data_IF_798477076442
#
_entry.id   IF_798477076442
#
_cell.length_a   1.000
_cell.length_b   1.000
_cell.length_c   1.000
_cell.angle_alpha   90.00
_cell.angle_beta   90.00
_cell.angle_gamma   90.00
#
_symmetry.space_group_name_H-M   'P 1'
#
loop_
_entity.id
_entity.type
_entity.pdbx_description
1 polymer ?
#
# COMPACT_ATOMS: atom_id res chain seq x y z
N UNK A 1 -1.39 5.79 17.39
CA UNK A 1 0.00 5.44 17.33
C UNK A 1 0.89 4.95 16.54
N UNK A 2 0.44 3.23 17.00
CA UNK A 2 1.04 2.07 15.77
C UNK A 2 1.43 2.47 14.10
N UNK A 3 0.47 3.12 13.73
CA UNK A 3 0.43 3.53 12.31
C UNK A 3 1.52 4.62 11.76
N UNK A 4 1.66 5.45 12.47
CA UNK A 4 2.98 6.94 12.59
C UNK A 4 4.09 5.57 12.23
N UNK A 5 4.62 5.01 13.04
CA UNK A 5 6.06 3.68 12.94
C UNK A 5 6.06 3.47 11.85
N UNK A 6 5.46 2.91 11.15
CA UNK A 6 5.82 1.79 9.29
C UNK A 6 5.50 3.29 8.30
N UNK A 7 4.91 4.26 8.55
CA UNK A 7 5.14 5.71 7.95
C UNK A 7 6.52 6.27 8.10
N UNK A 8 6.88 6.77 9.63
CA UNK A 8 8.33 7.27 9.56
C UNK A 8 9.52 6.32 8.96
N UNK A 9 9.46 5.12 8.92
CA UNK A 9 10.63 4.06 9.03
C UNK A 9 10.31 3.82 7.58
N UNK A 10 9.23 3.86 6.64
CA UNK A 10 9.56 3.39 5.44
C UNK A 10 9.52 4.47 4.26
N UNK A 11 8.69 5.53 4.89
CA UNK A 11 8.45 6.62 3.79
C UNK A 11 9.94 7.30 3.76
N UNK A 12 10.71 7.40 4.41
CA UNK A 12 12.21 8.35 3.90
C UNK A 12 12.66 7.11 3.09
N UNK A 13 12.75 5.96 3.20
CA UNK A 13 13.11 5.35 2.70
C UNK A 13 12.47 5.01 0.88
N UNK A 14 11.16 5.22 0.81
CA UNK A 14 10.78 5.52 -0.20
C UNK A 14 10.73 6.82 -1.33
N UNK A 15 10.74 8.40 0.04
CA UNK A 15 11.04 8.97 -0.48
C UNK A 15 12.52 9.43 -1.24
N UNK A 16 13.84 8.20 -1.16
CA UNK A 16 15.08 8.03 -1.32
C UNK A 16 14.81 8.26 -2.80
N UNK A 17 14.60 6.85 -3.21
CA UNK A 17 14.33 6.26 -4.48
C UNK A 17 13.35 6.74 -5.53
N UNK A 18 11.89 6.96 -5.18
CA UNK A 18 10.73 7.51 -6.00
C UNK A 18 10.33 9.29 -5.81
N UNK A 19 11.25 9.93 -4.99
CA UNK A 19 10.85 11.54 -4.94
C UNK A 19 9.72 11.55 -3.44
N UNK A 20 9.75 12.59 -2.94
CA UNK A 20 8.60 13.02 -2.11
C UNK A 20 7.56 13.61 -2.87
N UNK A 21 7.52 13.86 -4.08
CA UNK A 21 5.87 13.97 -4.34
C UNK A 21 5.27 12.93 -4.73
N UNK A 22 6.24 11.47 -5.36
CA UNK A 22 5.82 10.58 -5.88
C UNK A 22 5.21 10.12 -4.71
N UNK A 23 5.69 10.01 -3.37
CA UNK A 23 5.78 9.52 -2.12
C UNK A 23 4.39 10.24 -1.45
N UNK A 24 3.91 11.09 -1.46
CA UNK A 24 2.86 12.12 -1.18
C UNK A 24 1.97 12.04 -1.72
N UNK A 25 1.78 11.99 -3.20
CA UNK A 25 0.62 11.62 -3.91
C UNK A 25 -0.17 10.07 -3.71
N UNK A 26 1.37 9.25 -4.05
CA UNK A 26 1.22 8.13 -3.51
C UNK A 26 0.26 7.50 -2.70
N UNK A 27 0.95 8.14 -1.62
CA UNK A 27 0.24 7.87 -0.14
C UNK A 27 -1.06 8.21 0.36
N UNK A 28 -1.89 9.12 -0.42
CA UNK A 28 -2.54 9.49 -0.31
C UNK A 28 -3.98 9.58 -1.19
N UNK A 29 -3.27 9.07 -2.21
CA UNK A 29 -4.43 8.15 -3.69
C UNK A 29 -4.45 6.66 -3.04
N UNK A 30 -3.27 6.47 -2.53
CA UNK A 30 -3.36 4.88 -2.25
C UNK A 30 -4.62 4.52 -0.95
N UNK A 31 -4.57 5.74 -0.37
CA UNK A 31 -5.24 5.41 0.99
C UNK A 31 -7.00 5.97 0.07
N UNK A 32 -7.63 6.64 -0.48
CA UNK A 32 -8.36 6.71 -1.37
C UNK A 32 -9.19 5.54 -2.26
N UNK A 33 -8.08 5.08 -2.82
CA UNK A 33 -8.25 3.81 -3.52
C UNK A 33 -8.37 2.56 -2.69
N UNK A 34 -7.85 2.52 -1.69
CA UNK A 34 -7.87 1.41 -0.36
C UNK A 34 -9.49 1.47 0.13
N UNK A 35 -9.37 2.80 0.31
CA UNK A 35 -11.11 2.97 1.31
C UNK A 35 -11.89 2.16 0.17
N UNK A 36 -11.86 2.79 -1.24
CA UNK A 36 -12.72 2.01 -2.39
C UNK A 36 -12.78 0.77 -2.45
N UNK A 37 -11.73 0.26 -2.16
CA UNK A 37 -12.25 -1.52 -2.66
C UNK A 37 -12.46 -1.93 -0.73
N UNK A 38 -11.93 -1.28 0.18
CA UNK A 38 -12.50 -1.89 1.40
C UNK A 38 -13.68 -1.76 1.09
N UNK A 39 -14.65 -0.56 1.39
CA UNK A 39 -15.83 -0.21 0.99
C UNK A 39 -16.59 -0.69 -0.02
N UNK A 40 -16.03 -0.92 -1.26
CA UNK A 40 -17.13 -1.38 -2.30
C UNK A 40 -16.95 -3.00 -2.78
N UNK A 41 -15.34 -3.01 -2.58
CA UNK A 41 -14.97 -4.71 -3.25
C UNK A 41 -15.26 -5.21 -1.94
N UNK A 42 -15.08 -5.22 -0.99
CA UNK A 42 -15.56 -5.89 0.63
C UNK A 42 -16.82 -5.61 1.33
N UNK A 43 -17.74 -4.75 0.38
CA UNK A 43 -18.81 -3.82 1.49
C UNK A 43 -19.68 -5.22 1.16
N UNK A 44 -19.77 -5.99 0.07
CA UNK A 44 -21.32 -7.05 0.61
C UNK A 44 -20.87 -8.05 1.60
N UNK A 45 -19.63 -8.85 1.86
CA UNK A 45 -18.66 -9.43 2.74
C UNK A 45 -19.29 -8.58 4.29
N UNK A 46 -18.97 -7.66 4.23
CA UNK A 46 -18.92 -6.85 5.39
C UNK A 46 -19.88 -6.19 6.08
N UNK A 47 -21.04 -5.64 4.93
CA UNK A 47 -22.55 -5.60 5.28
C UNK A 47 -23.20 -7.48 5.62
N UNK A 48 -23.04 -8.33 5.33
CA UNK A 48 -23.50 -9.44 5.50
C UNK A 48 -23.25 -10.17 6.44
N UNK A 49 -22.20 -9.75 7.08
CA UNK A 49 -21.58 -10.17 8.48
C UNK A 49 -21.58 -8.78 9.87
N UNK A 50 -22.00 -7.71 9.80
CA UNK A 50 -22.49 -6.74 10.90
C UNK A 50 -23.27 -5.77 10.91
N UNK A 51 -24.13 -5.73 9.32
CA UNK A 51 -25.36 -4.82 9.23
C UNK A 51 -24.88 -3.35 8.87
N UNK A 52 -25.74 -2.61 8.33
CA UNK A 52 -25.47 -1.06 8.20
C UNK A 52 -24.89 -0.07 8.69
N UNK A 53 -25.25 -0.62 9.75
CA UNK A 53 -24.88 0.99 10.98
C UNK A 53 -23.12 0.61 11.12
N UNK A 54 -22.87 -0.84 11.28
CA UNK A 54 -21.19 -0.63 11.35
C UNK A 54 -20.42 0.16 10.22
N UNK A 55 -20.19 -0.82 8.99
CA UNK A 55 -20.16 -0.67 8.04
C UNK A 55 -19.97 1.13 7.73
N UNK A 56 -20.74 2.04 8.04
CA UNK A 56 -20.44 3.42 7.75
C UNK A 56 -19.56 4.06 9.04
N UNK A 57 -19.33 3.71 10.20
CA UNK A 57 -18.75 4.29 11.33
C UNK A 57 -17.26 3.73 11.22
N UNK A 58 -16.74 3.19 10.45
CA UNK A 58 -14.69 2.29 10.65
C UNK A 58 -14.27 2.71 9.27
N UNK A 59 -13.50 4.10 9.50
CA UNK A 59 -13.01 4.82 8.47
C UNK A 59 -11.46 4.47 9.10
N UNK A 60 -10.83 3.36 8.28
CA UNK A 60 -9.54 2.74 9.01
C UNK A 60 -9.12 3.93 7.40
N UNK A 61 -8.79 4.68 7.27
CA UNK A 61 -7.98 5.80 5.84
C UNK A 61 -6.58 5.61 6.70
N UNK A 62 -5.96 5.75 7.59
CA UNK A 62 -4.66 6.37 8.02
C UNK A 62 -4.16 4.94 7.66
N UNK A 63 -4.51 3.81 8.58
CA UNK A 63 -4.00 2.23 8.44
C UNK A 63 -4.10 1.83 6.86
N UNK A 64 -5.26 1.97 6.30
CA UNK A 64 -5.21 1.35 4.42
C UNK A 64 -3.89 2.15 3.47
N UNK A 65 -3.55 3.83 4.40
CA UNK A 65 -2.86 4.14 3.62
C UNK A 65 -1.32 4.05 3.84
N UNK A 66 -1.02 3.43 5.25
CA UNK A 66 0.28 2.85 5.93
C UNK A 66 0.56 1.57 4.85
N UNK A 67 -0.89 0.61 5.00
CA UNK A 67 -0.19 -0.40 4.31
C UNK A 67 -0.22 -0.67 2.90
N UNK A 68 -0.44 0.73 1.99
CA UNK A 68 -0.26 0.85 0.67
C UNK A 68 1.37 1.15 0.61
N UNK A 69 2.03 1.35 1.82
CA UNK A 69 3.36 1.95 1.76
C UNK A 69 4.07 0.70 1.61
N UNK A 70 3.30 -0.73 2.23
CA UNK A 70 4.48 -2.03 1.50
C UNK A 70 5.21 -2.26 0.63
N UNK A 71 3.56 -2.30 -0.77
CA UNK A 71 4.51 -2.84 -2.36
C UNK A 71 5.30 -1.37 -2.48
N UNK A 72 4.69 -0.25 -2.38
CA UNK A 72 5.49 1.37 -2.29
C UNK A 72 7.45 0.71 -2.31
N UNK A 73 7.37 0.35 -0.67
CA UNK A 73 8.66 -0.01 0.28
C UNK A 73 9.53 -1.26 -0.86
N UNK A 74 8.60 -2.09 -1.27
CA UNK A 74 8.85 -3.14 -2.32
C UNK A 74 9.52 -3.03 -3.89
N UNK A 75 8.71 -2.01 -4.21
CA UNK A 75 8.95 -1.14 -5.47
C UNK A 75 10.76 -0.83 -5.45
N UNK A 76 10.66 -0.04 -4.45
CA UNK A 76 11.71 1.10 -3.97
C UNK A 76 13.29 0.31 -3.58
N UNK A 77 12.91 -0.55 -2.64
CA UNK A 77 14.24 -1.82 -3.09
C UNK A 77 14.38 -2.90 -4.11
N UNK A 78 13.77 -2.66 -5.42
CA UNK A 78 14.16 -3.07 -6.32
C UNK A 78 14.63 -1.86 -7.04
N UNK A 79 14.92 -1.04 -7.26
CA UNK A 79 15.73 0.25 -7.82
C UNK A 79 16.96 0.03 -7.61
N UNK A 80 17.90 -0.20 -8.49
CA UNK A 80 19.35 -0.45 -8.32
C UNK A 80 20.19 0.50 -7.91
N UNK A 81 19.85 1.80 -8.05
CA UNK A 81 20.51 2.68 -7.46
C UNK A 81 19.81 4.28 -6.71
N UNK A 82 20.93 4.89 -5.59
CA UNK A 82 21.54 4.34 -4.54
C UNK A 82 21.61 2.91 -4.12
N UNK A 83 22.74 2.21 -3.60
CA UNK A 83 22.61 0.46 -2.47
C UNK A 83 21.88 1.29 -1.32
N UNK A 84 21.17 0.59 -0.47
CA UNK A 84 20.98 0.54 0.37
C UNK A 84 21.97 -0.07 1.32
N UNK A 85 22.54 0.52 2.72
CA UNK A 85 23.38 0.02 3.80
C UNK A 85 22.53 -1.34 3.84
N UNK A 86 23.84 -1.87 4.90
CA UNK A 86 23.17 -3.47 5.21
C UNK A 86 21.90 -3.07 6.17
N UNK A 87 22.47 -2.25 7.29
CA UNK A 87 21.32 -1.77 8.49
C UNK A 87 19.98 -1.39 7.87
N UNK A 88 20.50 -0.89 6.71
CA UNK A 88 18.33 -0.18 6.26
C UNK A 88 17.73 -1.46 5.91
N UNK A 89 18.76 -2.34 5.18
CA UNK A 89 18.31 -3.95 4.14
C UNK A 89 17.29 -4.18 5.94
N UNK A 90 18.34 -4.55 7.02
CA UNK A 90 18.03 -5.13 8.16
C UNK A 90 16.42 -4.42 8.51
N UNK A 91 16.24 -3.61 8.59
CA UNK A 91 14.83 -2.14 9.51
C UNK A 91 13.83 -2.81 8.21
N UNK A 92 13.96 -2.69 6.96
CA UNK A 92 12.80 -3.13 5.99
C UNK A 92 12.45 -4.63 6.03
N UNK A 93 13.47 -5.13 6.39
CA UNK A 93 12.83 -7.14 6.81
C UNK A 93 12.23 -6.96 7.73
N UNK A 94 12.40 -6.53 8.86
CA UNK A 94 11.84 -6.53 10.08
C UNK A 94 10.31 -5.35 9.89
N UNK A 95 10.05 -4.49 8.91
CA UNK A 95 8.92 -3.53 9.31
C UNK A 95 8.39 -4.75 7.65
N UNK A 96 8.58 -5.41 6.59
CA UNK A 96 8.18 -6.43 5.79
C UNK A 96 7.47 -7.19 6.94
N UNK A 97 8.21 -8.16 7.46
CA UNK A 97 7.31 -8.79 8.55
C UNK A 97 6.52 -8.56 9.16
N UNK A 98 6.81 -7.26 10.21
CA UNK A 98 5.35 -6.90 10.77
C UNK A 98 4.06 -6.57 9.84
N UNK A 99 4.27 -6.02 8.51
CA UNK A 99 3.28 -6.00 7.69
C UNK A 99 2.46 -6.62 7.39
N UNK A 100 3.39 -8.15 6.48
CA UNK A 100 3.19 -9.27 6.39
C UNK A 100 2.12 -10.03 7.95
N UNK A 101 2.52 -9.85 8.80
CA UNK A 101 1.71 -10.36 10.19
C UNK A 101 0.24 -9.42 10.30
N UNK A 102 0.07 -8.63 9.76
CA UNK A 102 -0.74 -7.83 10.09
C UNK A 102 -1.93 -8.15 8.72
N UNK A 103 -1.58 -8.66 8.11
CA UNK A 103 -2.21 -8.98 6.76
C UNK A 103 -2.52 -10.29 6.39
N UNK A 104 -2.00 -11.29 7.78
CA UNK A 104 -2.13 -12.67 7.97
C UNK A 104 -3.89 -13.20 8.55
N UNK A 105 -4.15 -13.71 8.17
CA UNK A 105 -5.75 -14.13 8.69
C UNK A 105 -5.31 -14.70 10.66
N UNK A 106 -5.64 -14.39 11.28
CA UNK A 106 -5.39 -14.94 12.87
C UNK A 106 -6.78 -15.53 13.04
N UNK A 107 -6.41 -17.13 13.09
CA UNK A 107 -7.49 -18.66 13.72
C UNK A 107 -8.35 -17.81 14.50
N UNK A 108 -7.90 -17.31 15.59
CA UNK A 108 -9.38 -16.92 16.73
C UNK A 108 -9.40 -15.38 16.37
N UNK A 109 -9.47 -14.80 15.18
CA UNK A 109 -9.80 -13.03 15.06
C UNK A 109 -11.31 -13.29 15.53
N UNK A 110 -11.61 -11.87 16.50
CA UNK A 110 -12.89 -11.21 16.27
C UNK A 110 -13.08 -10.69 15.19
N UNK A 111 -14.42 -10.42 15.18
CA UNK A 111 -14.40 -9.64 13.72
C UNK A 111 -14.30 -8.29 13.52
N UNK A 112 -14.15 -7.69 14.51
CA UNK A 112 -13.09 -6.62 14.48
C UNK A 112 -11.57 -6.03 13.79
N UNK A 113 -10.89 -7.49 14.19
CA UNK A 113 -9.46 -7.67 13.71
C UNK A 113 -9.59 -8.44 12.20
N UNK A 114 -10.72 -9.13 11.88
CA UNK A 114 -10.61 -9.65 10.68
C UNK A 114 -11.48 -8.22 10.00
N UNK A 115 -12.02 -7.49 9.96
CA UNK A 115 -12.38 -6.65 9.72
C UNK A 115 -10.68 -4.78 9.43
N UNK A 116 -10.04 -4.99 10.42
CA UNK A 116 -8.48 -4.59 10.68
C UNK A 116 -7.98 -5.28 9.51
N UNK A 117 -7.74 -6.47 9.35
CA UNK A 117 -6.97 -7.33 8.15
C UNK A 117 -7.38 -7.06 6.76
N UNK A 118 -9.30 -7.01 6.40
CA UNK A 118 -9.45 -6.78 5.33
C UNK A 118 -9.08 -5.20 5.00
N UNK A 119 -9.08 -4.17 5.77
CA UNK A 119 -8.38 -2.75 5.46
C UNK A 119 -7.38 -2.64 5.04
N UNK A 120 -5.85 -3.83 5.96
CA UNK A 120 -5.24 -3.50 5.89
C UNK A 120 -4.69 -4.22 4.15
N UNK A 121 -5.52 -5.54 4.29
CA UNK A 121 -5.03 -5.97 2.06
C UNK A 121 -5.99 -4.93 1.38
N UNK A 122 -6.93 -4.11 1.78
CA UNK A 122 -7.34 -3.07 0.57
C UNK A 122 -6.41 -1.73 0.89
N UNK A 123 -5.49 -2.20 1.65
CA UNK A 123 -4.03 -0.98 1.59
C UNK A 123 -3.25 -0.90 0.26
N UNK A 124 -2.63 -2.72 0.84
CA UNK A 124 -1.97 -3.28 0.06
C UNK A 124 -2.16 -3.50 -1.18
N UNK A 125 -3.31 -4.19 -1.59
CA UNK A 125 -3.83 -3.64 -3.08
C UNK A 125 -4.03 -2.41 -3.91
N UNK A 126 -4.29 -1.72 -3.05
CA UNK A 126 -3.94 0.35 -3.22
C UNK A 126 -2.79 0.11 -3.75
N UNK A 127 -2.11 -0.51 -3.07
CA UNK A 127 -0.42 0.27 -3.09
C UNK A 127 0.21 -0.46 -4.22
N UNK A 128 -0.08 -2.00 -4.47
CA UNK A 128 0.39 -2.46 -5.70
C UNK A 128 -0.36 -1.73 -6.90
N UNK A 129 -1.39 -1.09 -7.15
CA UNK A 129 -2.07 -0.21 -8.07
C UNK A 129 -1.28 1.37 -8.40
N UNK A 130 -1.16 1.59 -7.35
CA UNK A 130 0.09 3.12 -7.18
C UNK A 130 1.84 2.23 -7.89
N UNK A 131 1.97 1.56 -7.35
CA UNK A 131 3.15 1.28 -8.19
C UNK A 131 3.25 0.93 -9.67
N UNK A 132 2.12 0.05 -10.01
CA UNK A 132 2.03 -0.31 -11.10
C UNK A 132 2.03 1.40 -12.34
N UNK A 133 1.20 2.31 -11.52
CA UNK A 133 1.03 3.89 -11.93
C UNK A 133 2.37 4.50 -11.96
N UNK A 134 2.78 4.33 -10.59
CA UNK A 134 4.27 5.36 -11.02
C UNK A 134 5.41 4.45 -12.37
N UNK A 135 5.12 3.14 -11.91
CA UNK A 135 6.09 2.59 -13.03
C UNK A 135 5.73 2.61 -14.54
N UNK A 136 4.24 2.75 -14.77
CA UNK A 136 4.10 3.37 -15.81
C UNK A 136 4.34 4.93 -16.10
N UNK A 137 4.44 5.62 -15.34
CA UNK A 137 4.16 7.09 -15.83
C UNK A 137 5.70 7.22 -15.31
N UNK A 138 6.62 6.34 -14.90
CA UNK A 138 8.16 6.54 -15.16
C UNK A 138 8.94 6.37 -16.70
N UNK A 139 7.79 5.04 -17.46
CA UNK A 139 8.41 4.42 -18.33
C UNK A 139 7.57 5.52 -19.74
N UNK A 140 6.79 5.94 -19.03
CA UNK A 140 6.15 6.82 -20.35
C UNK A 140 6.33 6.85 -21.77
N UNK A 141 7.54 7.49 -21.72
CA UNK A 141 7.98 8.17 -22.64
C UNK A 141 8.60 6.76 -23.49
N UNK A 142 9.20 5.54 -22.75
CA UNK A 142 9.47 4.44 -23.72
C UNK A 142 8.67 3.59 -24.10
N UNK A 143 7.25 3.46 -23.61
CA UNK A 143 5.79 2.92 -23.51
C UNK A 143 5.63 3.74 -25.01
N UNK A 144 5.48 4.52 -24.69
CA UNK A 144 4.93 5.63 -25.85
C UNK A 144 5.76 5.24 -27.05
N UNK A 145 7.37 5.77 -26.73
CA UNK A 145 7.73 5.57 -28.07
C UNK A 145 7.52 3.65 -28.42
N UNK A 146 7.53 2.56 -27.84
CA UNK A 146 7.36 1.72 -28.13
C UNK A 146 6.01 1.41 -28.83
N UNK A 147 4.95 1.75 -28.28
CA UNK A 147 3.64 1.56 -29.64
C UNK A 147 3.06 2.26 -30.14
N UNK A 148 4.55 3.95 -30.34
CA UNK A 148 4.19 4.07 -32.06
C UNK A 148 5.12 3.32 -33.08
N UNK A 149 6.46 2.85 -32.21
CA UNK A 149 6.91 2.04 -33.26
C UNK A 149 6.29 0.92 -33.91
N UNK A 150 5.03 0.60 -33.16
CA UNK A 150 4.41 -0.76 -33.63
C UNK A 150 2.87 -0.12 -34.61
N UNK A 151 2.85 1.02 -34.87
CA UNK A 151 2.24 1.40 -36.12
C UNK A 151 2.66 2.08 -37.30
N UNK A 152 4.01 2.05 -37.72
CA UNK A 152 4.92 2.10 -38.49
C UNK A 152 5.20 0.54 -39.37
#
# INVERSE_FOLDING_TARGET
MWNLLPTVVLGPFIEWKIGSVALVIGFFTSGWIGALIFCFGFGGYIQSALGISIYICLFYGASISVYALFPMSVFAFLIKKPDFSLITKAILTVAFFTLILGILPKQNATDAQKFVQIAHLSGFLAGIICVIMIFALRNWKKVFCSFFKQID
#
